data_IF_617679937854
#
_entry.id   IF_617679937854
#
_cell.length_a   1.000
_cell.length_b   1.000
_cell.length_c   1.000
_cell.angle_alpha   90.00
_cell.angle_beta   90.00
_cell.angle_gamma   90.00
#
_symmetry.space_group_name_H-M   'P 1'
#
loop_
_entity.id
_entity.type
_entity.pdbx_description
1 polymer ?
#
# COMPACT_ATOMS: atom_id res chain seq x y z
N UNK A 1 10.54 -11.45 -21.52
CA UNK A 1 8.90 -11.65 -21.40
C UNK A 1 8.70 -12.04 -19.85
N UNK A 2 8.23 -10.74 -18.62
CA UNK A 2 8.71 -10.90 -17.61
C UNK A 2 7.34 -10.98 -16.87
N UNK A 3 6.89 -12.14 -16.61
CA UNK A 3 5.67 -12.23 -15.70
C UNK A 3 5.63 -11.58 -14.34
N UNK A 4 4.07 -10.77 -14.05
CA UNK A 4 4.12 -10.10 -12.84
C UNK A 4 4.47 -10.78 -11.75
N UNK A 5 4.79 -12.13 -11.51
CA UNK A 5 4.26 -12.59 -10.30
C UNK A 5 6.20 -12.95 -10.24
N UNK A 6 7.50 -12.34 -11.42
CA UNK A 6 8.36 -12.64 -11.47
C UNK A 6 8.86 -10.97 -10.91
N UNK A 7 8.20 -10.35 -11.33
CA UNK A 7 8.42 -8.34 -10.95
C UNK A 7 7.96 -8.39 -9.34
N UNK A 8 7.32 -9.07 -8.94
CA UNK A 8 6.88 -9.01 -7.62
C UNK A 8 7.50 -10.09 -6.75
N UNK A 9 7.92 -11.03 -7.41
CA UNK A 9 9.43 -11.85 -6.78
C UNK A 9 10.69 -11.34 -6.24
N UNK A 10 11.39 -10.23 -7.11
CA UNK A 10 12.23 -9.50 -7.15
C UNK A 10 11.95 -8.15 -6.83
N UNK A 11 11.10 -7.93 -6.05
CA UNK A 11 11.00 -6.74 -5.39
C UNK A 11 11.14 -7.07 -4.18
N UNK A 12 13.04 -5.92 -3.65
CA UNK A 12 13.49 -6.12 -2.34
C UNK A 12 12.46 -6.44 -0.98
N UNK A 13 11.30 -5.49 -1.08
CA UNK A 13 10.24 -5.22 0.02
C UNK A 13 9.08 -5.54 -0.58
N UNK A 14 8.48 -6.71 0.07
CA UNK A 14 7.03 -6.60 -0.24
C UNK A 14 6.12 -6.44 0.49
N UNK A 15 7.08 -5.28 1.33
CA UNK A 15 5.64 -4.58 2.29
C UNK A 15 4.49 -4.07 1.39
N UNK A 16 3.23 -4.72 1.95
CA UNK A 16 1.66 -3.47 1.46
C UNK A 16 1.47 -2.80 2.88
N UNK A 17 1.34 -1.73 2.45
CA UNK A 17 0.92 -0.47 3.53
C UNK A 17 -0.64 -0.05 3.26
N UNK A 18 -1.68 -0.50 4.51
CA UNK A 18 -2.83 -0.20 4.19
C UNK A 18 -3.22 0.85 5.33
N UNK A 19 -4.02 1.22 4.79
CA UNK A 19 -4.45 2.47 5.78
C UNK A 19 -6.35 2.00 6.33
N UNK A 20 -7.36 2.38 7.42
CA UNK A 20 -8.38 2.18 7.77
C UNK A 20 -9.26 3.03 6.71
N UNK A 21 -10.34 2.79 6.27
CA UNK A 21 -11.49 4.00 5.82
C UNK A 21 -11.52 5.14 6.53
N UNK A 22 -11.44 4.81 7.78
CA UNK A 22 -12.14 6.01 8.90
C UNK A 22 -10.91 6.71 8.75
N UNK A 23 -9.23 6.66 8.53
CA UNK A 23 -8.45 7.28 8.68
C UNK A 23 -8.37 8.47 7.79
N UNK A 24 -7.78 9.86 8.17
CA UNK A 24 -7.88 11.26 8.03
C UNK A 24 -6.66 11.50 6.66
N UNK A 25 -6.76 11.76 6.05
CA UNK A 25 -5.82 12.36 4.49
C UNK A 25 -5.01 12.84 5.37
N UNK A 26 -4.61 13.36 6.19
CA UNK A 26 -2.95 13.80 6.73
C UNK A 26 -2.63 12.65 7.15
N UNK A 27 -3.29 11.60 7.61
CA UNK A 27 -2.87 10.23 8.20
C UNK A 27 -1.64 9.93 7.28
N UNK A 28 -2.77 9.44 6.18
CA UNK A 28 -2.64 8.88 4.82
C UNK A 28 -1.08 9.51 4.45
N UNK A 29 -1.15 10.80 4.10
CA UNK A 29 -0.02 11.34 3.67
C UNK A 29 0.81 11.76 4.41
N UNK A 30 0.86 11.27 5.75
CA UNK A 30 1.97 11.03 6.74
C UNK A 30 2.73 9.69 6.62
N UNK A 31 1.82 8.80 6.17
CA UNK A 31 2.52 7.87 5.99
C UNK A 31 3.46 7.54 4.72
N UNK A 32 2.93 7.92 3.84
CA UNK A 32 2.86 7.96 2.36
C UNK A 32 4.49 8.12 2.36
N UNK A 33 4.59 9.37 2.88
CA UNK A 33 6.25 10.53 3.57
C UNK A 33 6.91 9.62 3.66
N UNK A 34 6.53 9.19 4.85
CA UNK A 34 7.61 8.21 5.94
C UNK A 34 7.83 6.93 5.00
N UNK A 35 7.28 6.36 4.67
CA UNK A 35 7.62 5.39 3.66
C UNK A 35 7.98 5.71 1.83
N UNK A 36 8.26 6.91 1.58
CA UNK A 36 8.10 7.09 0.50
C UNK A 36 7.78 6.22 -0.62
N UNK A 37 6.26 6.04 -0.22
CA UNK A 37 4.98 5.61 -1.33
C UNK A 37 4.01 6.27 -2.12
N UNK A 38 4.14 6.25 -3.31
CA UNK A 38 2.71 7.27 -4.14
C UNK A 38 1.52 6.53 -3.74
N UNK A 39 1.01 5.56 -3.05
CA UNK A 39 -0.11 4.88 -2.92
C UNK A 39 -0.20 4.13 -1.98
N UNK A 40 -1.54 4.05 -1.41
CA UNK A 40 -1.89 3.32 -0.35
C UNK A 40 -3.65 2.78 -0.03
N UNK A 41 -2.61 1.47 0.72
CA UNK A 41 -3.99 0.50 0.25
C UNK A 41 -5.38 0.29 1.38
N UNK A 42 -6.49 0.90 1.09
CA UNK A 42 -7.81 1.43 1.77
C UNK A 42 -8.53 -0.30 2.31
N UNK A 43 -8.14 -0.92 3.64
CA UNK A 43 -8.69 -1.63 3.99
C UNK A 43 -9.40 -1.95 5.25
N UNK A 44 -10.41 -2.48 5.03
CA UNK A 44 -11.27 -2.68 6.53
C UNK A 44 -11.12 -4.42 6.80
N UNK A 45 -10.44 -4.09 7.35
CA UNK A 45 -10.01 -5.81 8.39
C UNK A 45 -9.15 -6.76 7.66
N UNK A 46 -9.47 -7.43 7.20
CA UNK A 46 -9.12 -8.55 5.56
C UNK A 46 -9.72 -7.72 4.24
N UNK A 47 -10.38 -6.94 4.50
CA UNK A 47 -11.43 -6.75 3.20
C UNK A 47 -10.63 -5.29 2.54
N UNK A 48 -10.02 -5.56 0.99
CA UNK A 48 -9.40 -4.03 0.44
C UNK A 48 -10.96 -3.48 0.11
N UNK A 49 -11.06 -2.59 0.08
CA UNK A 49 -12.38 -1.34 0.18
C UNK A 49 -12.20 -0.34 -1.25
N UNK A 50 -10.71 0.15 -0.88
CA UNK A 50 -10.39 1.14 -2.08
C UNK A 50 -8.24 1.16 -2.00
N UNK A 51 -8.01 2.47 -2.67
CA UNK A 51 -6.64 2.85 -3.11
C UNK A 51 -6.73 4.38 -3.02
#
# INVERSE_FOLDING_TARGET
MTIVAQVIKNKSEQAIFTISPEATVLEAITIMAEKGIGALVVAEGEQVVGI
#
